data_IF_339050373537
#
_entry.id   IF_339050373537
#
_cell.length_a   1.000
_cell.length_b   1.000
_cell.length_c   1.000
_cell.angle_alpha   90.00
_cell.angle_beta   90.00
_cell.angle_gamma   90.00
#
_symmetry.space_group_name_H-M   'P 1'
#
loop_
_entity.id
_entity.type
_entity.pdbx_description
1 polymer ?
#
# COMPACT_ATOMS: atom_id res chain seq x y z
N UNK A 1 -1.80 -44.54 -51.75
CA UNK A 1 -2.25 -43.43 -52.00
C UNK A 1 -3.71 -43.04 -51.61
N UNK A 2 -3.94 -41.89 -51.02
CA UNK A 2 -4.80 -41.03 -50.46
C UNK A 2 -4.94 -41.22 -48.79
N UNK A 3 -4.22 -40.16 -48.07
CA UNK A 3 -4.86 -38.95 -48.21
C UNK A 3 -5.06 -39.33 -46.44
N UNK A 4 -4.75 -38.71 -45.36
CA UNK A 4 -4.75 -37.43 -44.94
C UNK A 4 -6.59 -37.38 -44.56
N UNK A 5 -6.71 -37.37 -42.82
CA UNK A 5 -7.77 -36.65 -41.99
C UNK A 5 -7.60 -36.17 -40.62
N UNK A 6 -6.71 -35.71 -40.40
CA UNK A 6 -6.30 -34.58 -39.09
C UNK A 6 -8.31 -34.15 -38.54
N UNK A 7 -8.51 -34.55 -37.44
CA UNK A 7 -9.66 -34.04 -36.59
C UNK A 7 -9.64 -35.18 -35.81
N UNK A 8 -9.82 -35.82 -34.29
CA UNK A 8 -9.88 -34.80 -33.73
C UNK A 8 -9.41 -34.69 -31.82
N UNK A 9 -8.48 -33.49 -31.22
CA UNK A 9 -8.11 -33.78 -29.96
C UNK A 9 -7.77 -31.86 -29.74
N UNK A 10 -8.29 -31.48 -30.35
CA UNK A 10 -8.40 -30.09 -30.38
C UNK A 10 -8.98 -29.07 -29.08
N UNK A 11 -8.99 -30.16 -28.21
CA UNK A 11 -10.03 -29.62 -26.87
C UNK A 11 -9.23 -29.68 -25.63
N UNK A 12 -8.21 -29.61 -25.79
CA UNK A 12 -7.59 -29.42 -23.94
C UNK A 12 -6.79 -27.96 -23.45
N UNK A 13 -6.24 -27.30 -24.63
CA UNK A 13 -5.00 -26.05 -24.41
C UNK A 13 -5.91 -24.66 -24.74
N UNK A 14 -6.97 -24.31 -24.31
CA UNK A 14 -7.15 -22.96 -23.74
C UNK A 14 -7.81 -22.71 -22.60
N UNK A 15 -7.36 -22.29 -21.94
CA UNK A 15 -6.13 -20.71 -21.52
C UNK A 15 -5.42 -21.04 -20.34
N UNK A 16 -4.25 -21.69 -20.64
CA UNK A 16 -3.51 -21.45 -19.21
C UNK A 16 -2.84 -19.79 -19.34
N UNK A 17 -3.41 -19.37 -18.66
CA UNK A 17 -2.64 -17.83 -18.58
C UNK A 17 -1.37 -17.93 -18.17
N UNK A 18 -0.42 -17.17 -19.17
CA UNK A 18 0.75 -17.51 -18.62
C UNK A 18 1.10 -16.42 -17.41
N UNK A 19 1.41 -17.05 -16.38
CA UNK A 19 1.55 -15.75 -15.49
C UNK A 19 3.10 -15.66 -15.94
N UNK A 20 3.01 -14.91 -16.38
CA UNK A 20 4.54 -14.03 -16.39
C UNK A 20 5.09 -14.19 -15.52
N UNK A 21 6.87 -14.31 -14.90
CA UNK A 21 7.42 -13.92 -13.64
C UNK A 21 7.69 -12.72 -13.17
N UNK A 22 7.04 -11.66 -14.19
CA UNK A 22 7.59 -10.16 -14.21
C UNK A 22 6.34 -9.77 -14.14
N UNK A 23 5.15 -10.23 -13.37
CA UNK A 23 4.24 -9.59 -13.13
C UNK A 23 3.81 -9.50 -11.33
N UNK A 24 4.74 -8.16 -10.57
CA UNK A 24 4.17 -8.69 -9.54
C UNK A 24 2.58 -7.70 -9.68
N UNK A 25 1.98 -8.31 -9.20
CA UNK A 25 0.52 -8.42 -9.44
C UNK A 25 -0.39 -8.37 -8.46
N UNK A 26 -0.38 -7.43 -8.03
CA UNK A 26 -1.13 -7.11 -6.55
C UNK A 26 -2.44 -7.45 -6.26
N UNK A 27 -3.12 -8.58 -7.28
CA UNK A 27 -4.21 -9.31 -6.82
C UNK A 27 -4.33 -10.28 -6.15
N UNK A 28 -3.25 -11.35 -6.17
CA UNK A 28 -3.16 -12.64 -5.07
C UNK A 28 -3.23 -11.74 -3.80
N UNK A 29 -2.38 -10.48 -3.10
CA UNK A 29 -2.89 -10.05 -2.26
C UNK A 29 -3.79 -9.88 -1.24
N UNK A 30 -5.08 -9.55 -2.02
CA UNK A 30 -6.08 -9.05 -2.23
C UNK A 30 -7.40 -10.32 -1.48
N UNK A 31 -7.14 -11.48 -2.31
CA UNK A 31 -7.76 -12.64 -2.04
C UNK A 31 -6.83 -13.02 -0.82
N UNK A 32 -5.66 -13.35 0.01
CA UNK A 32 -4.93 -13.19 0.72
C UNK A 32 -5.29 -12.22 2.02
N UNK A 33 -5.79 -10.77 1.68
CA UNK A 33 -6.64 -10.02 2.83
C UNK A 33 -7.76 -10.11 3.13
N UNK A 34 -8.98 -10.88 2.26
CA UNK A 34 -10.05 -11.11 2.27
C UNK A 34 -10.09 -12.60 3.18
N UNK A 35 -9.06 -13.29 3.45
CA UNK A 35 -9.43 -14.48 4.40
C UNK A 35 -9.06 -14.03 5.98
N UNK A 36 -8.09 -13.28 5.54
CA UNK A 36 -7.57 -12.12 6.96
C UNK A 36 -8.54 -11.00 7.39
N UNK A 37 -9.83 -11.32 6.92
CA UNK A 37 -11.12 -10.18 6.81
C UNK A 37 -10.12 -8.44 7.22
N UNK A 38 -9.31 -7.94 6.80
CA UNK A 38 -8.97 -7.12 6.92
C UNK A 38 -9.69 -5.79 5.69
N UNK A 39 -9.94 -4.81 6.21
CA UNK A 39 -10.35 -4.20 5.63
C UNK A 39 -9.67 -2.91 4.77
N UNK A 40 -9.69 -3.23 3.20
CA UNK A 40 -8.87 -2.83 2.66
C UNK A 40 -9.34 -1.43 2.25
N UNK A 41 -8.59 -0.38 2.66
CA UNK A 41 -8.94 0.74 2.41
C UNK A 41 -7.82 1.92 1.71
N UNK A 42 -7.48 0.96 0.70
CA UNK A 42 -6.65 1.38 -0.19
C UNK A 42 -7.43 2.22 -1.92
N UNK A 43 -7.17 2.83 -2.57
CA UNK A 43 -7.49 3.48 -4.00
C UNK A 43 -6.97 2.69 -4.72
N UNK A 44 -7.74 2.20 -5.60
CA UNK A 44 -7.44 1.43 -6.92
C UNK A 44 -6.44 2.58 -7.97
N UNK A 45 -5.06 2.18 -8.76
CA UNK A 45 -4.59 3.39 -9.55
C UNK A 45 -5.37 3.93 -10.53
N UNK A 46 -5.25 5.15 -10.93
CA UNK A 46 -6.30 5.62 -11.84
C UNK A 46 -6.84 5.18 -13.11
N UNK A 47 -5.69 4.60 -13.71
CA UNK A 47 -5.84 3.99 -14.80
C UNK A 47 -6.44 2.30 -14.72
N UNK A 48 -6.85 1.58 -13.95
CA UNK A 48 -7.59 0.62 -13.54
C UNK A 48 -8.87 0.32 -13.70
N UNK A 49 -8.89 -0.61 -15.00
CA UNK A 49 -10.29 -0.66 -15.45
C UNK A 49 -11.49 -0.70 -14.71
N UNK A 50 -11.37 -1.49 -13.71
CA UNK A 50 -11.87 -1.72 -12.04
C UNK A 50 -11.97 -0.85 -11.49
N UNK A 51 -12.65 0.11 -11.03
CA UNK A 51 -12.42 0.69 -10.12
C UNK A 51 -12.65 -0.08 -8.20
N UNK A 52 -12.51 0.32 -7.31
CA UNK A 52 -12.63 0.04 -6.18
C UNK A 52 -13.90 0.53 -5.13
N UNK A 53 -14.20 0.23 -4.71
CA UNK A 53 -15.13 1.03 -3.80
C UNK A 53 -14.21 0.63 -2.25
N UNK A 54 -13.91 2.30 -1.63
CA UNK A 54 -12.96 2.12 -0.47
C UNK A 54 -13.41 3.52 0.27
N UNK A 55 -13.40 3.20 1.81
CA UNK A 55 -13.63 4.42 2.22
C UNK A 55 -12.42 5.79 2.15
N UNK A 56 -13.10 6.56 1.56
CA UNK A 56 -12.55 8.30 1.30
C UNK A 56 -12.24 8.83 2.69
N UNK A 57 -12.95 8.95 3.29
CA UNK A 57 -12.83 9.31 4.60
C UNK A 57 -11.22 9.14 5.23
N UNK A 58 -11.37 7.41 5.48
CA UNK A 58 -10.69 7.08 6.08
C UNK A 58 -9.41 7.20 5.46
N UNK A 59 -9.19 7.09 4.15
CA UNK A 59 -8.39 6.82 3.44
C UNK A 59 -7.77 8.29 3.81
N UNK A 60 -8.08 9.59 3.75
CA UNK A 60 -7.85 11.22 3.76
C UNK A 60 -7.27 10.99 4.88
N UNK A 61 -7.86 10.59 5.87
CA UNK A 61 -7.03 10.67 8.20
C UNK A 61 -6.04 9.67 7.97
N UNK A 62 -5.80 8.83 7.22
CA UNK A 62 -4.56 8.04 6.94
C UNK A 62 -3.73 8.78 6.35
N UNK A 63 -4.25 9.57 5.37
CA UNK A 63 -2.55 10.63 4.57
C UNK A 63 -2.55 11.73 6.01
N UNK A 64 -3.11 12.14 6.72
CA UNK A 64 -2.61 13.48 7.31
C UNK A 64 -1.52 12.56 8.53
N UNK A 65 -2.37 11.82 8.89
CA UNK A 65 -1.09 10.73 9.70
C UNK A 65 0.59 10.46 9.27
N UNK A 66 0.13 9.97 7.98
CA UNK A 66 1.69 9.61 7.19
C UNK A 66 2.23 10.64 6.52
N UNK A 67 1.96 12.00 6.19
CA UNK A 67 2.75 13.63 6.31
C UNK A 67 3.53 13.66 8.08
N UNK A 68 2.52 13.44 8.96
CA UNK A 68 3.08 13.59 10.46
C UNK A 68 4.04 13.04 10.24
N UNK A 69 3.87 11.41 10.40
CA UNK A 69 5.11 10.15 10.33
C UNK A 69 6.54 10.86 9.67
N UNK A 70 6.53 11.08 8.20
CA UNK A 70 7.27 11.04 7.15
C UNK A 70 7.77 13.00 7.50
N UNK A 71 7.19 13.57 8.26
CA UNK A 71 7.85 14.93 8.90
C UNK A 71 8.96 14.42 10.15
N UNK A 72 8.54 13.51 11.31
CA UNK A 72 9.46 13.16 12.16
C UNK A 72 10.52 12.26 11.87
N UNK A 73 10.04 11.60 10.86
CA UNK A 73 11.35 10.64 10.48
C UNK A 73 12.51 11.34 9.44
N UNK A 74 12.77 12.88 9.66
CA UNK A 74 13.91 13.33 9.58
C UNK A 74 14.37 13.93 10.82
N UNK A 75 13.97 13.63 12.18
CA UNK A 75 14.44 13.52 13.47
C UNK A 75 15.10 12.25 13.61
N UNK A 76 16.23 11.75 13.01
CA UNK A 76 17.31 10.42 12.84
C UNK A 76 16.99 9.68 14.32
N UNK A 77 16.71 10.16 15.69
CA UNK A 77 16.61 9.57 17.19
C UNK A 77 15.75 9.27 17.19
N UNK A 78 14.48 10.02 16.45
CA UNK A 78 12.66 9.19 16.38
C UNK A 78 12.90 8.17 15.67
N UNK A 79 13.55 7.97 14.43
CA UNK A 79 13.53 6.98 13.13
C UNK A 79 13.88 5.77 14.04
N UNK A 80 14.96 5.63 14.35
CA UNK A 80 15.67 4.61 14.55
C UNK A 80 15.77 3.87 16.37
N UNK A 81 14.95 4.40 16.89
CA UNK A 81 13.75 3.94 17.64
C UNK A 81 14.90 3.47 18.69
N UNK A 82 15.97 4.25 19.34
CA UNK A 82 16.96 3.59 20.34
C UNK A 82 16.39 3.86 21.33
N UNK A 83 15.78 4.37 22.09
CA UNK A 83 14.84 4.82 23.10
C UNK A 83 14.38 3.39 23.79
N UNK A 84 14.99 2.92 24.66
CA UNK A 84 14.52 1.85 25.82
C UNK A 84 13.04 1.78 26.55
N UNK A 85 13.10 3.53 26.76
CA UNK A 85 11.92 3.40 27.71
C UNK A 85 10.72 4.26 27.01
N UNK A 86 9.67 3.38 26.56
CA UNK A 86 8.76 4.00 26.15
C UNK A 86 8.59 5.95 26.38
N UNK A 87 8.41 6.17 27.93
CA UNK A 87 8.32 7.53 28.27
C UNK A 87 9.54 8.68 27.77
N UNK A 88 10.71 7.85 27.45
CA UNK A 88 11.49 8.78 26.87
C UNK A 88 11.63 8.91 25.26
N UNK A 89 10.83 8.11 24.49
CA UNK A 89 10.39 8.33 22.87
C UNK A 89 9.01 9.11 22.92
N UNK A 90 8.47 9.10 24.18
CA UNK A 90 6.86 9.76 23.64
C UNK A 90 7.57 11.54 24.34
N UNK A 91 8.38 11.70 25.31
CA UNK A 91 8.91 13.46 25.35
C UNK A 91 9.57 13.53 24.16
N UNK A 92 10.55 12.76 23.50
CA UNK A 92 10.99 12.94 22.02
C UNK A 92 9.79 13.65 21.25
N UNK A 93 8.67 12.58 21.15
CA UNK A 93 8.10 12.40 20.09
C UNK A 93 6.64 14.10 20.33
N UNK A 94 6.46 14.61 21.64
CA UNK A 94 6.00 15.70 21.98
C UNK A 94 6.96 16.92 21.71
N UNK A 95 7.89 16.57 22.01
CA UNK A 95 9.06 17.72 21.58
C UNK A 95 9.32 17.84 19.73
N UNK A 96 9.12 17.39 19.00
CA UNK A 96 9.22 17.24 17.87
C UNK A 96 7.63 17.71 17.33
N UNK A 97 6.63 17.34 18.01
CA UNK A 97 5.53 17.79 17.38
C UNK A 97 5.25 19.21 17.55
N UNK A 98 5.89 19.59 19.25
CA UNK A 98 6.18 21.26 19.27
C UNK A 98 7.19 21.88 18.19
N UNK A 99 8.05 21.59 17.76
CA UNK A 99 9.32 22.28 16.77
C UNK A 99 8.25 22.07 15.30
N UNK A 100 7.45 20.95 15.32
CA UNK A 100 7.02 21.43 14.08
C UNK A 100 5.53 22.05 13.69
N UNK A 101 4.97 22.46 15.16
CA UNK A 101 4.20 23.46 15.44
C UNK A 101 4.54 24.92 15.06
N UNK A 102 5.63 24.89 15.65
CA UNK A 102 5.98 26.40 15.74
C UNK A 102 6.99 26.28 14.00
N UNK A 103 7.18 25.56 13.87
CA UNK A 103 7.86 25.74 12.10
C UNK A 103 6.59 26.22 11.05
N UNK A 104 5.34 25.97 11.62
CA UNK A 104 4.54 25.73 10.84
C UNK A 104 3.85 27.21 10.94
N UNK A 105 3.80 27.89 11.99
CA UNK A 105 3.24 29.33 12.65
C UNK A 105 4.60 30.43 12.13
N UNK A 106 5.54 29.87 11.96
CA UNK A 106 6.71 31.14 11.52
C UNK A 106 6.32 30.80 9.95
N UNK A 107 6.28 30.07 9.33
CA UNK A 107 5.94 29.82 7.74
C UNK A 107 3.98 30.48 6.84
N UNK A 108 3.79 31.04 7.65
CA UNK A 108 2.60 32.14 7.51
C UNK A 108 2.86 33.25 7.38
N UNK A 109 2.94 33.79 5.99
CA UNK A 109 3.08 35.24 6.06
C UNK A 109 2.59 36.33 6.36
#
# INVERSE_FOLDING_TARGET
MSQLQEEDASSTISNATPVSPLTYRHRERLDLLAAVQVEVVIPSRRYRKQSRVYDRIRYRERNIVERFINKIKWYRRIFTCYDKLARRFMAFLHFASTLLWLKRKVNEP
#
